data_IF_270001043143
#
_entry.id   IF_270001043143
#
_cell.length_a   1.000
_cell.length_b   1.000
_cell.length_c   1.000
_cell.angle_alpha   90.00
_cell.angle_beta   90.00
_cell.angle_gamma   90.00
#
_symmetry.space_group_name_H-M   'P 1'
#
loop_
_entity.id
_entity.type
_entity.pdbx_description
1 polymer ?
#
# COMPACT_ATOMS: atom_id res chain seq x y z
N UNK A 1 24.49 -49.49 10.77
CA UNK A 1 23.17 -48.57 11.01
C UNK A 1 23.51 -47.38 11.45
N UNK A 2 23.65 -46.42 10.26
CA UNK A 2 23.53 -44.86 10.89
C UNK A 2 22.61 -44.23 10.24
N UNK A 3 21.97 -44.04 11.52
CA UNK A 3 20.43 -42.79 10.84
C UNK A 3 21.13 -41.62 10.91
N UNK A 4 20.60 -41.19 9.74
CA UNK A 4 20.61 -39.41 9.14
C UNK A 4 19.26 -38.88 10.23
N UNK A 5 20.09 -37.65 10.93
CA UNK A 5 19.53 -36.70 11.83
C UNK A 5 19.33 -35.72 10.59
N UNK A 6 18.31 -35.13 10.15
CA UNK A 6 18.45 -34.18 8.86
C UNK A 6 18.11 -33.00 9.76
N UNK A 7 19.27 -32.21 9.90
CA UNK A 7 19.77 -30.36 10.43
C UNK A 7 20.27 -30.15 8.85
N UNK A 8 19.76 -29.25 8.65
CA UNK A 8 19.87 -27.97 7.54
C UNK A 8 21.13 -27.60 8.27
N UNK A 9 22.70 -27.79 7.73
CA UNK A 9 23.62 -27.31 8.46
C UNK A 9 24.12 -26.38 7.63
N UNK A 10 23.99 -24.75 8.12
CA UNK A 10 24.26 -23.77 7.44
C UNK A 10 25.95 -23.50 7.90
N UNK A 11 26.63 -23.79 6.64
CA UNK A 11 27.88 -23.13 6.20
C UNK A 11 28.39 -21.74 6.07
N UNK A 12 29.30 -21.07 6.82
CA UNK A 12 29.46 -19.78 6.05
C UNK A 12 31.18 -19.21 5.89
N UNK A 13 31.54 -19.16 5.17
CA UNK A 13 33.22 -19.25 4.51
C UNK A 13 33.27 -17.62 4.20
N UNK A 14 34.33 -17.46 4.86
CA UNK A 14 34.97 -15.67 4.37
C UNK A 14 35.50 -15.98 2.86
N UNK A 15 35.15 -14.93 2.27
CA UNK A 15 35.63 -14.43 0.73
C UNK A 15 36.63 -13.57 0.41
N UNK A 16 37.87 -14.37 1.43
CA UNK A 16 38.92 -13.00 1.69
C UNK A 16 38.74 -11.97 2.64
N UNK A 17 39.76 -11.11 2.76
CA UNK A 17 40.30 -10.22 3.57
C UNK A 17 39.41 -8.87 3.81
N UNK A 18 37.97 -9.25 3.47
CA UNK A 18 37.66 -7.56 3.90
C UNK A 18 36.64 -8.34 5.43
N UNK A 19 36.47 -7.54 6.44
CA UNK A 19 35.61 -8.57 7.94
C UNK A 19 34.17 -8.09 7.50
N UNK A 20 33.79 -7.24 6.19
CA UNK A 20 32.29 -6.71 6.32
C UNK A 20 31.05 -7.70 5.10
N UNK A 21 31.96 -8.78 4.78
CA UNK A 21 30.63 -9.45 3.38
C UNK A 21 30.84 -10.91 3.87
N UNK A 22 29.99 -11.53 4.40
CA UNK A 22 29.83 -12.95 4.36
C UNK A 22 28.58 -13.43 3.56
N UNK A 23 28.93 -14.64 3.06
CA UNK A 23 27.72 -15.08 2.12
C UNK A 23 26.95 -16.20 2.34
N UNK A 24 25.79 -16.29 3.20
CA UNK A 24 25.32 -18.06 3.96
C UNK A 24 25.16 -18.36 2.12
N UNK A 25 25.98 -19.16 1.95
CA UNK A 25 25.74 -20.52 1.03
C UNK A 25 24.92 -21.49 1.64
N UNK A 26 24.05 -21.95 0.68
CA UNK A 26 23.17 -23.70 1.19
C UNK A 26 23.95 -24.52 0.36
N UNK A 27 24.06 -26.00 0.80
CA UNK A 27 24.71 -26.71 0.47
C UNK A 27 24.15 -27.58 -0.76
N UNK A 28 23.59 -26.93 -1.73
CA UNK A 28 22.61 -27.25 -2.77
C UNK A 28 23.43 -26.32 -3.67
N UNK A 29 24.87 -25.97 -3.74
CA UNK A 29 25.51 -25.67 -5.02
C UNK A 29 26.40 -26.46 -5.81
N UNK A 30 25.68 -26.57 -7.05
CA UNK A 30 26.47 -27.38 -8.45
C UNK A 30 27.18 -26.73 -8.42
N UNK A 31 28.96 -27.18 -8.58
CA UNK A 31 30.13 -26.58 -9.04
C UNK A 31 29.85 -27.54 -10.33
N UNK A 32 30.24 -26.45 -11.56
CA UNK A 32 30.52 -27.20 -12.86
C UNK A 32 31.72 -26.53 -13.57
N UNK A 33 32.53 -27.81 -13.67
CA UNK A 33 33.80 -27.54 -14.27
C UNK A 33 33.95 -27.38 -15.75
N UNK A 34 33.83 -26.25 -16.35
CA UNK A 34 33.98 -26.03 -18.20
C UNK A 34 35.68 -25.99 -18.54
N UNK A 35 35.98 -26.65 -19.00
CA UNK A 35 37.13 -26.63 -19.83
C UNK A 35 37.15 -27.00 -21.37
N UNK A 36 37.95 -25.94 -22.17
CA UNK A 36 37.68 -26.25 -23.68
C UNK A 36 39.03 -27.20 -24.30
N UNK A 37 38.38 -28.71 -24.81
CA UNK A 37 39.05 -29.61 -25.08
C UNK A 37 40.71 -29.35 -25.48
N UNK A 38 40.91 -28.41 -26.42
CA UNK A 38 42.13 -27.69 -26.86
C UNK A 38 43.08 -26.90 -25.96
N UNK A 39 42.78 -26.28 -24.78
CA UNK A 39 43.16 -25.31 -24.04
C UNK A 39 42.98 -25.84 -22.71
N UNK A 40 43.61 -27.00 -21.98
CA UNK A 40 43.47 -27.12 -20.35
C UNK A 40 44.20 -26.48 -19.08
N UNK A 41 44.83 -24.85 -19.81
CA UNK A 41 45.08 -24.26 -18.64
C UNK A 41 44.18 -22.90 -18.57
N UNK A 42 43.22 -22.98 -19.44
CA UNK A 42 42.06 -22.12 -19.33
C UNK A 42 40.46 -22.83 -18.54
N UNK A 43 40.86 -23.03 -17.10
CA UNK A 43 39.39 -23.59 -16.24
C UNK A 43 39.00 -22.07 -15.67
N UNK A 44 37.82 -22.40 -16.07
CA UNK A 44 36.14 -21.60 -16.05
C UNK A 44 35.60 -22.31 -14.49
N UNK A 45 35.78 -22.55 -13.42
CA UNK A 45 34.35 -22.66 -11.88
C UNK A 45 33.31 -21.73 -12.18
N UNK A 46 32.60 -22.52 -12.54
CA UNK A 46 30.93 -21.95 -12.42
C UNK A 46 30.00 -23.13 -11.55
N UNK A 47 29.93 -22.06 -10.03
CA UNK A 47 29.38 -22.52 -9.09
C UNK A 47 28.04 -21.83 -9.25
N UNK A 48 27.02 -22.61 -9.44
CA UNK A 48 25.47 -22.59 -9.74
C UNK A 48 24.32 -22.70 -8.74
N UNK A 49 23.85 -21.93 -8.04
CA UNK A 49 22.87 -22.54 -7.07
C UNK A 49 21.81 -23.01 -7.56
N UNK A 50 21.52 -24.31 -7.53
CA UNK A 50 20.54 -25.42 -8.13
C UNK A 50 19.34 -25.02 -7.28
N UNK A 51 18.30 -23.72 -7.22
CA UNK A 51 16.74 -23.95 -7.02
C UNK A 51 16.95 -23.70 -5.34
N UNK A 52 16.38 -22.85 -5.38
CA UNK A 52 15.62 -22.72 -3.80
C UNK A 52 14.80 -23.86 -3.97
N UNK A 53 13.96 -24.30 -2.79
CA UNK A 53 12.94 -24.66 -3.15
C UNK A 53 11.52 -24.23 -3.20
N UNK A 54 11.44 -23.67 -4.65
CA UNK A 54 9.91 -22.76 -5.33
C UNK A 54 8.85 -23.02 -4.12
N UNK A 55 8.45 -22.41 -3.30
CA UNK A 55 7.16 -22.41 -2.44
C UNK A 55 7.28 -22.72 -0.57
N UNK A 56 8.26 -21.90 -0.55
CA UNK A 56 8.28 -21.66 1.01
C UNK A 56 7.85 -19.91 0.83
N UNK A 57 6.36 -19.99 1.28
CA UNK A 57 6.05 -18.50 1.44
C UNK A 57 6.77 -17.69 2.55
N UNK A 58 7.54 -16.79 2.26
CA UNK A 58 8.00 -16.04 2.80
C UNK A 58 7.48 -15.72 4.50
N UNK A 59 7.87 -15.76 5.52
CA UNK A 59 6.57 -15.67 6.52
C UNK A 59 6.86 -13.96 6.83
N UNK A 60 5.44 -13.51 6.59
CA UNK A 60 4.64 -12.77 6.79
C UNK A 60 3.57 -12.27 8.24
N UNK A 61 3.54 -10.95 8.06
CA UNK A 61 2.53 -10.36 8.75
C UNK A 61 1.15 -10.46 7.77
N UNK A 62 -0.04 -11.02 7.89
CA UNK A 62 -1.06 -10.87 7.43
C UNK A 62 -2.22 -10.56 8.39
N UNK A 63 -3.19 -9.79 7.17
CA UNK A 63 -4.50 -9.31 7.85
C UNK A 63 -5.05 -10.39 6.84
N UNK A 64 -6.21 -10.85 7.56
CA UNK A 64 -7.40 -11.70 6.72
C UNK A 64 -8.91 -10.53 7.29
N UNK A 65 -9.27 -10.75 5.69
CA UNK A 65 -10.26 -10.02 5.54
C UNK A 65 -11.65 -11.11 5.24
N UNK A 66 -12.83 -10.50 5.65
CA UNK A 66 -14.07 -11.29 4.45
C UNK A 66 -14.82 -10.32 3.96
N UNK A 67 -15.24 -10.71 2.85
CA UNK A 67 -15.97 -10.32 1.97
C UNK A 67 -17.66 -10.63 2.14
N UNK A 68 -18.80 -9.78 1.34
CA UNK A 68 -19.66 -10.10 1.74
C UNK A 68 -20.38 -11.26 1.19
N UNK A 69 -19.79 -12.07 0.42
CA UNK A 69 -19.56 -13.82 -0.34
C UNK A 69 -19.01 -14.77 0.80
N UNK A 70 -18.60 -14.34 2.18
CA UNK A 70 -17.89 -14.82 3.52
C UNK A 70 -16.56 -15.51 2.57
N UNK A 71 -16.28 -15.27 1.77
CA UNK A 71 -14.90 -15.18 1.25
C UNK A 71 -13.60 -14.65 1.46
N UNK A 72 -12.64 -15.43 2.76
CA UNK A 72 -11.66 -14.89 3.14
C UNK A 72 -10.56 -14.70 2.37
N UNK A 73 -9.72 -13.89 2.47
CA UNK A 73 -8.62 -12.98 2.02
C UNK A 73 -7.23 -12.45 2.74
N UNK A 74 -6.34 -13.32 2.21
CA UNK A 74 -5.38 -13.82 3.30
C UNK A 74 -4.52 -12.49 2.92
N UNK A 75 -4.07 -11.10 3.14
CA UNK A 75 -3.38 -10.24 2.42
C UNK A 75 -2.18 -10.00 3.30
N UNK A 76 -1.03 -10.29 2.79
CA UNK A 76 0.11 -9.85 3.58
C UNK A 76 0.27 -8.22 3.52
N UNK A 77 1.11 -7.82 4.70
CA UNK A 77 1.27 -6.81 5.17
C UNK A 77 1.82 -5.50 4.66
N UNK A 78 2.60 -5.96 3.70
CA UNK A 78 3.82 -5.40 2.89
C UNK A 78 3.20 -5.06 1.56
N UNK A 79 1.80 -5.77 0.92
CA UNK A 79 1.69 -5.84 -0.13
C UNK A 79 0.48 -4.60 0.01
N UNK A 80 0.19 -3.39 -1.43
CA UNK A 80 -0.44 -2.39 -1.61
C UNK A 80 -1.68 -2.87 -1.33
N UNK A 81 -1.79 -3.72 -1.27
CA UNK A 81 -3.72 -4.66 -1.42
C UNK A 81 -4.66 -4.60 -0.23
N UNK A 82 -3.32 -4.33 1.20
CA UNK A 82 -3.47 -4.58 2.34
C UNK A 82 -4.33 -2.89 2.81
N UNK A 83 -3.84 -2.42 1.92
CA UNK A 83 -4.14 -0.57 2.13
C UNK A 83 -6.11 -0.85 1.81
N UNK A 84 -5.74 -1.32 0.16
CA UNK A 84 -6.93 -1.42 -0.30
C UNK A 84 -8.26 -1.61 0.79
N UNK A 85 -7.75 -3.09 1.36
CA UNK A 85 -8.76 -4.13 1.94
C UNK A 85 -8.67 -3.47 3.78
N UNK A 86 -7.98 -2.65 3.83
CA UNK A 86 -8.11 -2.18 5.18
C UNK A 86 -9.40 -0.44 4.49
N UNK A 87 -9.36 0.07 3.78
CA UNK A 87 -10.60 1.23 3.52
C UNK A 87 -11.46 0.48 2.85
N UNK A 88 -11.59 -0.52 2.78
CA UNK A 88 -12.67 -1.27 1.87
C UNK A 88 -13.31 -1.47 3.02
N UNK A 89 -12.78 -2.62 4.50
CA UNK A 89 -13.13 -2.57 5.30
C UNK A 89 -13.57 -1.45 6.87
N UNK A 90 -13.24 -0.01 6.14
CA UNK A 90 -13.48 1.23 6.71
C UNK A 90 -15.01 1.68 6.02
N UNK A 91 -15.03 1.13 4.61
CA UNK A 91 -16.39 1.64 4.21
C UNK A 91 -17.35 0.34 4.31
N UNK A 92 -17.43 -0.58 5.47
CA UNK A 92 -18.18 -1.31 5.27
C UNK A 92 -18.65 -2.51 4.29
N UNK A 93 -17.88 -2.55 3.40
CA UNK A 93 -17.61 -3.74 2.39
C UNK A 93 -16.87 -4.75 2.41
N UNK A 94 -16.21 -5.04 3.69
CA UNK A 94 -15.40 -6.31 4.01
C UNK A 94 -15.41 -5.64 5.29
N UNK A 95 -14.97 -7.24 6.17
CA UNK A 95 -14.92 -7.41 7.44
C UNK A 95 -13.59 -7.63 7.92
N UNK A 96 -12.67 -7.15 8.46
CA UNK A 96 -11.12 -7.49 9.12
C UNK A 96 -11.39 -8.31 10.23
N UNK A 97 -11.15 -9.53 9.98
CA UNK A 97 -11.07 -10.65 11.01
C UNK A 97 -10.35 -10.84 12.11
N UNK A 98 -9.07 -10.99 11.59
CA UNK A 98 -7.74 -10.88 11.95
C UNK A 98 -6.60 -10.44 11.84
N UNK A 99 -5.34 -10.45 12.55
CA UNK A 99 -3.73 -10.40 12.05
C UNK A 99 -3.36 -11.46 12.74
N UNK A 100 -2.40 -12.03 11.54
CA UNK A 100 -1.77 -13.28 11.78
C UNK A 100 -0.50 -12.30 11.69
N UNK A 101 0.72 -13.40 12.24
CA UNK A 101 2.37 -12.86 12.06
C UNK A 101 3.29 -14.19 12.42
N UNK A 102 4.38 -14.40 12.51
CA UNK A 102 5.27 -14.82 12.32
C UNK A 102 5.36 -15.54 14.49
N UNK A 103 5.51 -16.35 14.48
CA UNK A 103 6.34 -16.53 15.53
C UNK A 103 7.25 -15.82 16.27
N UNK A 104 7.12 -15.07 17.40
CA UNK A 104 8.50 -14.05 18.32
C UNK A 104 8.41 -13.01 17.83
N UNK A 105 7.41 -12.60 16.51
CA UNK A 105 7.39 -11.30 15.98
C UNK A 105 6.32 -10.17 16.68
N UNK A 106 6.81 -9.28 16.93
CA UNK A 106 6.32 -7.75 16.96
C UNK A 106 6.29 -6.90 16.49
N UNK A 107 5.36 -6.05 16.74
CA UNK A 107 5.18 -4.81 16.03
C UNK A 107 4.44 -3.83 16.79
N UNK A 108 3.99 -2.57 16.62
CA UNK A 108 3.49 -1.24 17.16
C UNK A 108 2.43 -0.45 16.00
N UNK A 109 1.26 -0.48 17.02
CA UNK A 109 -0.14 0.41 15.96
C UNK A 109 -0.03 1.85 16.98
N UNK A 110 0.24 2.59 15.72
CA UNK A 110 -0.03 4.01 16.93
C UNK A 110 -1.41 4.91 16.05
N UNK A 111 -2.16 4.84 16.90
CA UNK A 111 -3.70 5.62 16.29
C UNK A 111 -4.05 6.70 16.99
N UNK A 112 -4.42 7.70 16.05
CA UNK A 112 -4.50 9.14 16.41
C UNK A 112 -6.23 9.38 16.59
N UNK A 113 -6.86 9.69 17.35
CA UNK A 113 -8.53 9.82 17.36
C UNK A 113 -8.68 11.30 17.69
N UNK A 114 -9.14 11.87 17.56
CA UNK A 114 -10.00 13.50 17.76
C UNK A 114 -8.73 14.19 18.62
N UNK A 115 -7.70 13.73 18.93
CA UNK A 115 -6.50 14.56 19.63
C UNK A 115 -6.15 13.78 20.83
N UNK A 116 -6.67 12.20 20.77
CA UNK A 116 -5.91 11.07 21.32
C UNK A 116 -5.18 10.12 20.89
N UNK A 117 -4.54 10.37 21.41
CA UNK A 117 -3.07 9.30 20.68
C UNK A 117 -2.75 7.93 21.53
N UNK A 118 -3.32 6.85 20.50
CA UNK A 118 -3.18 6.05 21.43
C UNK A 118 -1.36 4.52 21.25
N UNK A 119 -1.09 4.17 21.63
CA UNK A 119 0.12 3.45 21.11
C UNK A 119 0.14 1.87 21.85
N UNK A 120 0.08 1.27 21.22
CA UNK A 120 -0.26 -0.49 21.37
C UNK A 120 0.74 -1.12 20.96
N UNK A 121 1.73 -2.46 21.85
CA UNK A 121 2.41 -2.69 21.43
C UNK A 121 1.86 -3.95 20.86
N UNK A 122 2.38 -4.29 19.82
CA UNK A 122 1.77 -5.95 18.96
C UNK A 122 2.69 -6.98 19.21
N UNK A 123 2.47 -8.07 19.41
CA UNK A 123 2.89 -9.29 20.27
C UNK A 123 2.53 -10.52 19.63
N UNK A 124 3.18 -11.78 18.88
CA UNK A 124 2.45 -12.93 18.52
C UNK A 124 2.23 -13.74 20.10
N UNK A 125 0.91 -14.14 20.24
CA UNK A 125 0.30 -15.21 20.54
C UNK A 125 0.60 -15.96 20.85
N UNK A 126 0.01 -17.20 21.65
CA UNK A 126 0.20 -18.59 21.41
C UNK A 126 -0.95 -19.19 20.73
N UNK A 127 -1.54 -18.75 20.12
CA UNK A 127 -2.89 -18.95 19.52
C UNK A 127 -2.27 -19.24 17.22
N UNK A 128 -2.62 -20.38 17.50
CA UNK A 128 -2.44 -20.52 16.18
C UNK A 128 -3.41 -20.14 14.93
N UNK A 129 -3.16 -19.53 14.27
CA UNK A 129 -3.81 -18.82 12.79
C UNK A 129 -4.99 -19.90 12.11
N UNK A 130 -5.88 -20.00 11.83
CA UNK A 130 -7.07 -20.88 11.16
C UNK A 130 -6.52 -21.29 9.95
N UNK A 131 -5.32 -20.32 9.10
CA UNK A 131 -5.31 -20.00 7.59
C UNK A 131 -3.35 -20.65 7.71
N UNK A 132 -2.88 -20.92 8.44
CA UNK A 132 -1.39 -20.82 8.70
C UNK A 132 -0.97 -21.95 9.90
N UNK A 133 -0.99 -22.78 9.88
CA UNK A 133 -0.41 -23.38 11.41
C UNK A 133 1.48 -22.77 11.52
N UNK A 134 1.77 -22.23 10.64
CA UNK A 134 3.36 -21.41 11.21
C UNK A 134 2.80 -20.11 11.41
N UNK A 135 1.96 -19.63 11.63
CA UNK A 135 1.25 -17.85 12.15
C UNK A 135 0.41 -18.44 13.40
N UNK A 136 0.70 -17.18 13.91
CA UNK A 136 0.30 -17.10 15.57
C UNK A 136 -0.90 -15.38 15.40
N UNK A 137 -1.67 -15.89 16.12
CA UNK A 137 -2.49 -14.68 16.54
C UNK A 137 -2.03 -13.49 17.57
N UNK A 138 -2.74 -12.23 17.29
CA UNK A 138 -2.39 -11.31 18.60
C UNK A 138 -3.12 -12.00 19.92
N UNK A 139 -3.30 -11.97 20.72
CA UNK A 139 -3.68 -11.64 22.16
C UNK A 139 -5.59 -11.13 21.72
N UNK A 140 -6.28 -12.04 21.90
CA UNK A 140 -7.98 -11.69 21.65
C UNK A 140 -7.82 -10.11 22.00
N UNK A 141 -7.34 -9.20 22.78
CA UNK A 141 -7.81 -8.07 23.50
C UNK A 141 -7.00 -6.95 22.73
N UNK A 142 -6.02 -7.53 22.22
CA UNK A 142 -5.23 -6.51 21.62
C UNK A 142 -5.78 -6.87 20.15
N UNK A 143 -6.50 -7.70 19.51
CA UNK A 143 -6.47 -8.19 18.51
C UNK A 143 -7.61 -7.64 18.25
N UNK A 144 -8.78 -7.46 19.03
CA UNK A 144 -9.92 -6.61 18.87
C UNK A 144 -9.58 -5.03 18.89
N UNK A 145 -8.59 -4.46 19.82
CA UNK A 145 -8.58 -2.99 19.57
C UNK A 145 -7.74 -3.03 18.31
N UNK A 146 -6.87 -3.69 17.95
CA UNK A 146 -6.50 -3.35 16.61
C UNK A 146 -7.77 -3.42 15.29
N UNK A 147 -8.52 -3.85 15.36
CA UNK A 147 -9.43 -4.12 14.25
C UNK A 147 -10.25 -2.94 14.95
N UNK A 148 -10.69 -2.63 15.97
CA UNK A 148 -11.46 -1.13 16.18
C UNK A 148 -11.07 -0.24 15.60
N UNK A 149 -9.79 -0.02 15.67
CA UNK A 149 -8.88 1.34 15.14
C UNK A 149 -8.93 0.88 13.87
N UNK A 150 -8.85 -0.08 13.20
CA UNK A 150 -8.62 0.35 11.83
C UNK A 150 -9.42 0.13 10.81
N UNK A 151 -10.83 0.06 11.80
CA UNK A 151 -12.36 -0.03 10.73
C UNK A 151 -12.19 1.03 10.98
N UNK A 152 -12.09 2.06 11.99
CA UNK A 152 -12.74 3.71 12.68
C UNK A 152 -12.24 4.43 11.45
N UNK A 153 -13.27 4.63 10.65
CA UNK A 153 -12.79 5.70 9.45
C UNK A 153 -12.20 6.84 10.03
N UNK A 154 -12.64 7.52 11.06
CA UNK A 154 -12.30 8.84 11.91
C UNK A 154 -10.74 8.60 12.62
N UNK A 155 -9.73 7.59 12.50
CA UNK A 155 -8.97 7.29 13.12
C UNK A 155 -7.76 7.35 12.35
N UNK A 156 -6.19 8.19 12.20
CA UNK A 156 -5.22 7.66 11.79
C UNK A 156 -4.45 6.33 12.31
N UNK A 157 -3.95 5.65 11.61
CA UNK A 157 -3.63 4.26 12.03
C UNK A 157 -2.33 4.27 10.99
N UNK A 158 -1.23 4.13 12.15
CA UNK A 158 -0.02 3.97 11.57
C UNK A 158 0.29 2.30 12.28
N UNK A 159 0.67 1.28 11.75
CA UNK A 159 0.94 -0.29 11.92
C UNK A 159 2.60 -0.34 11.40
N UNK A 160 3.29 -0.67 12.19
CA UNK A 160 4.48 -0.90 11.76
C UNK A 160 5.47 -2.73 12.50
N UNK A 161 5.58 -2.95 11.92
CA UNK A 161 6.18 -4.40 12.09
C UNK A 161 7.65 -4.79 11.41
N UNK A 162 8.33 -3.21 11.27
CA UNK A 162 9.42 -3.69 10.82
C UNK A 162 9.97 -3.77 9.08
N UNK A 163 10.87 -4.91 9.38
CA UNK A 163 10.97 -5.82 8.35
C UNK A 163 10.08 -6.37 7.65
N UNK A 164 8.97 -6.42 7.81
CA UNK A 164 7.80 -7.32 7.67
C UNK A 164 6.70 -6.73 7.23
N UNK A 165 6.90 -5.43 7.53
CA UNK A 165 5.86 -4.13 6.67
C UNK A 165 5.35 -3.03 7.39
N UNK A 166 4.69 -1.82 7.10
CA UNK A 166 4.22 -1.18 7.71
C UNK A 166 2.81 -0.51 6.95
N UNK A 167 1.78 -0.42 7.21
CA UNK A 167 0.72 0.26 7.06
C UNK A 167 0.18 2.03 7.68
N UNK A 168 0.11 2.49 6.94
CA UNK A 168 -0.27 3.73 7.17
C UNK A 168 -2.17 4.12 6.72
N UNK A 169 -2.82 4.41 7.55
CA UNK A 169 -4.21 4.42 6.73
C UNK A 169 -4.64 6.04 7.65
N UNK A 170 -4.65 6.59 7.18
CA UNK A 170 -5.03 8.56 7.35
C UNK A 170 -6.42 8.24 8.17
N UNK A 171 -6.68 8.95 8.56
CA UNK A 171 -8.13 9.06 9.49
C UNK A 171 -8.98 10.00 8.28
N UNK A 172 -10.20 9.79 8.04
CA UNK A 172 -11.29 10.91 7.53
C UNK A 172 -11.77 11.41 8.42
N UNK A 173 -11.36 12.58 9.17
CA UNK A 173 -11.84 13.79 10.02
C UNK A 173 -12.71 14.12 9.33
N UNK A 174 -13.50 14.31 8.14
CA UNK A 174 -14.06 14.71 7.04
C UNK A 174 -15.06 13.35 7.06
N UNK A 175 -16.30 13.45 7.29
CA UNK A 175 -17.22 12.43 7.07
C UNK A 175 -17.46 12.96 5.35
N UNK A 176 -17.00 12.01 4.86
CA UNK A 176 -17.39 11.84 3.04
C UNK A 176 -17.00 10.72 2.45
N UNK A 177 -18.46 9.94 2.34
CA UNK A 177 -17.88 8.56 1.73
C UNK A 177 -17.42 8.86 0.39
N UNK A 178 -16.55 7.57 0.18
CA UNK A 178 -16.15 6.93 -0.98
C UNK A 178 -15.35 8.65 -2.46
N UNK A 179 -14.35 8.40 -2.90
CA UNK A 179 -13.92 7.26 -3.96
C UNK A 179 -12.34 7.32 -4.05
N UNK A 180 -12.14 6.46 -4.55
CA UNK A 180 -11.06 6.30 -5.46
C UNK A 180 -9.84 6.61 -5.60
N UNK A 181 -8.38 6.10 -6.14
CA UNK A 181 -7.30 5.86 -6.12
C UNK A 181 -7.12 8.15 -6.21
N UNK A 182 -6.31 8.32 -5.65
CA UNK A 182 -5.47 9.74 -5.67
C UNK A 182 -5.79 9.75 -7.05
N UNK A 183 -6.03 10.88 -7.77
CA UNK A 183 -6.03 11.48 -8.67
C UNK A 183 -5.63 13.36 -8.37
N UNK A 184 -3.95 13.12 -8.51
CA UNK A 184 -3.58 14.31 -9.16
C UNK A 184 -3.31 14.95 -9.89
N UNK A 185 -3.58 16.48 -10.05
CA UNK A 185 -3.12 17.31 -10.78
C UNK A 185 -1.80 17.15 -11.50
N UNK A 186 -1.45 17.63 -12.47
CA UNK A 186 0.06 17.62 -12.66
C UNK A 186 0.20 19.25 -12.29
N UNK A 187 1.14 19.80 -11.43
CA UNK A 187 1.87 21.36 -11.45
C UNK A 187 1.23 21.69 -12.81
N UNK A 188 0.98 21.93 -13.62
CA UNK A 188 0.76 22.22 -14.80
C UNK A 188 -0.25 22.66 -14.76
N UNK A 189 -1.31 21.52 -14.50
CA UNK A 189 -2.54 21.98 -15.19
C UNK A 189 -3.21 22.60 -13.85
N UNK A 190 -2.48 22.56 -12.78
CA UNK A 190 -2.78 23.26 -11.33
C UNK A 190 -2.59 24.57 -11.08
N UNK A 191 -1.56 25.24 -11.89
CA UNK A 191 -1.12 26.38 -12.04
C UNK A 191 -2.12 27.03 -13.43
N UNK A 192 -2.58 26.48 -14.24
CA UNK A 192 -3.43 26.76 -15.55
C UNK A 192 -4.92 27.05 -14.74
N UNK A 193 -5.36 25.66 -14.10
CA UNK A 193 -6.70 26.34 -13.44
C UNK A 193 -6.90 27.26 -12.47
N UNK A 194 -5.72 27.30 -11.48
CA UNK A 194 -5.55 28.71 -10.45
C UNK A 194 -5.47 30.31 -11.08
N UNK A 195 -4.34 29.95 -12.30
CA UNK A 195 -4.14 31.14 -13.47
C UNK A 195 -5.60 31.82 -13.84
N UNK A 196 -6.80 30.51 -14.71
CA UNK A 196 -8.17 30.49 -14.89
C UNK A 196 -8.88 31.12 -13.80
N UNK A 197 -9.12 30.89 -12.70
CA UNK A 197 -9.74 31.35 -11.38
C UNK A 197 -9.41 32.64 -10.78
N UNK A 198 -7.96 33.39 -11.02
CA UNK A 198 -7.70 34.54 -10.89
C UNK A 198 -8.26 35.34 -12.21
N UNK A 199 -8.04 35.43 -13.32
CA UNK A 199 -8.41 35.60 -14.23
C UNK A 199 -10.43 35.96 -13.57
N UNK A 200 -10.82 35.43 -13.63
CA UNK A 200 -12.55 35.65 -13.31
C UNK A 200 -12.46 36.28 -12.11
N UNK A 201 -11.73 36.10 -10.86
CA UNK A 201 -12.36 36.92 -9.93
C UNK A 201 -11.25 38.19 -9.73
N UNK A 202 -12.21 39.62 -10.19
CA UNK A 202 -11.07 40.29 -10.43
C UNK A 202 -11.08 40.94 -9.30
N UNK A 203 -10.34 40.59 -7.90
CA UNK A 203 -9.86 41.18 -7.13
C UNK A 203 -9.66 40.51 -5.69
N UNK A 204 -10.46 38.83 -5.68
CA UNK A 204 -10.49 37.86 -4.38
C UNK A 204 -9.27 37.48 -3.91
N UNK A 205 -8.93 37.34 -3.00
CA UNK A 205 -8.23 36.38 -2.37
C UNK A 205 -8.44 34.92 -2.45
N UNK A 206 -7.77 34.15 -3.39
CA UNK A 206 -7.91 32.77 -3.61
C UNK A 206 -7.24 32.15 -1.93
N UNK A 207 -8.26 31.59 -1.37
CA UNK A 207 -7.78 30.85 -0.01
C UNK A 207 -6.74 29.90 -0.62
N UNK A 208 -5.36 29.82 -0.16
CA UNK A 208 -4.40 28.90 -0.47
C UNK A 208 -4.98 27.23 -0.48
N UNK A 209 -6.07 26.79 -2.27
CA UNK A 209 -6.52 25.74 -1.88
C UNK A 209 -5.31 24.26 -2.13
N UNK A 210 -5.00 24.15 -0.96
CA UNK A 210 -3.91 23.01 -0.43
C UNK A 210 -4.25 21.84 -1.22
N UNK A 211 -5.56 21.38 -1.71
CA UNK A 211 -5.84 20.06 -1.83
C UNK A 211 -6.65 20.02 -3.54
N UNK A 212 -5.94 19.01 -4.12
CA UNK A 212 -6.10 19.10 -5.50
C UNK A 212 -8.13 19.44 -5.85
N UNK A 213 -8.64 17.92 -5.03
CA UNK A 213 -10.22 17.74 -5.33
C UNK A 213 -11.02 19.14 -5.16
N UNK A 214 -10.30 19.91 -4.22
CA UNK A 214 -10.77 21.13 -3.31
C UNK A 214 -10.75 21.95 -4.78
N UNK A 215 -9.36 22.00 -5.63
CA UNK A 215 -9.13 22.82 -6.36
C UNK A 215 -10.52 22.52 -7.18
N UNK A 216 -10.45 21.37 -7.55
CA UNK A 216 -11.02 20.96 -9.22
C UNK A 216 -12.73 20.88 -8.79
N UNK A 217 -12.92 21.26 -7.38
CA UNK A 217 -14.17 21.23 -7.08
C UNK A 217 -14.47 22.93 -7.62
N UNK A 218 -13.96 23.68 -6.92
CA UNK A 218 -14.18 25.32 -6.72
C UNK A 218 -13.92 25.69 -8.48
N UNK A 219 -12.82 25.06 -8.97
CA UNK A 219 -13.24 25.27 -10.40
C UNK A 219 -14.35 24.92 -11.08
N UNK A 220 -15.28 23.80 -10.65
CA UNK A 220 -16.37 23.30 -11.31
C UNK A 220 -17.68 24.10 -11.42
N UNK A 221 -17.63 25.13 -9.92
CA UNK A 221 -18.65 25.87 -9.20
C UNK A 221 -18.58 27.39 -10.46
N UNK A 222 -17.54 27.76 -10.58
CA UNK A 222 -17.15 28.70 -11.57
C UNK A 222 -18.38 28.78 -12.63
N UNK A 223 -18.83 30.10 -12.98
CA UNK A 223 -19.63 30.25 -13.90
C UNK A 223 -18.42 31.11 -15.53
N UNK A 224 -18.15 30.79 -16.37
CA UNK A 224 -16.99 31.28 -17.33
C UNK A 224 -17.96 32.59 -17.75
N UNK A 225 -17.05 33.80 -17.89
CA UNK A 225 -17.64 34.45 -18.81
C UNK A 225 -17.62 34.37 -20.41
N UNK A 226 -18.75 34.44 -21.06
CA UNK A 226 -18.79 33.81 -22.84
C UNK A 226 -17.81 34.07 -23.26
N UNK A 227 -16.86 34.68 -22.88
CA UNK A 227 -15.12 35.16 -23.41
C UNK A 227 -14.01 34.06 -23.13
N UNK A 228 -14.64 33.28 -22.31
CA UNK A 228 -13.80 32.64 -21.91
C UNK A 228 -14.34 31.04 -21.87
N UNK A 229 -15.09 31.12 -22.44
CA UNK A 229 -15.68 29.13 -22.25
C UNK A 229 -14.84 28.14 -22.92
N UNK A 230 -14.55 28.68 -24.37
CA UNK A 230 -13.25 27.75 -25.13
C UNK A 230 -12.14 27.57 -24.13
N UNK A 231 -11.61 28.80 -22.95
CA UNK A 231 -10.28 28.22 -22.21
C UNK A 231 -11.13 27.26 -21.12
N UNK A 232 -12.48 27.92 -20.36
CA UNK A 232 -12.57 26.70 -19.39
C UNK A 232 -13.07 25.16 -19.57
N UNK A 233 -14.07 24.95 -21.13
CA UNK A 233 -13.94 23.74 -22.32
C UNK A 233 -13.06 22.79 -22.01
N UNK A 234 -11.81 23.52 -22.37
CA UNK A 234 -10.02 23.25 -22.58
C UNK A 234 -9.67 22.47 -21.27
N UNK A 235 -9.82 23.31 -20.11
CA UNK A 235 -9.57 22.82 -18.87
C UNK A 235 -10.35 21.63 -18.30
N UNK A 236 -11.54 22.03 -18.24
CA UNK A 236 -13.10 21.27 -18.50
C UNK A 236 -12.22 19.66 -18.89
N UNK A 237 -11.85 19.20 -20.12
CA UNK A 237 -11.05 18.34 -20.69
C UNK A 237 -10.16 17.36 -20.08
N UNK A 238 -8.53 18.54 -19.76
CA UNK A 238 -7.57 18.40 -19.25
C UNK A 238 -8.00 18.00 -18.11
N UNK A 239 -8.90 18.17 -17.11
CA UNK A 239 -9.31 17.67 -15.98
C UNK A 239 -10.12 16.16 -16.27
N UNK A 240 -10.91 16.02 -16.79
CA UNK A 240 -11.68 14.56 -17.15
C UNK A 240 -10.25 14.19 -17.34
N UNK A 241 -9.80 13.92 -18.35
CA UNK A 241 -8.50 12.73 -18.72
C UNK A 241 -7.64 12.70 -17.69
N UNK A 242 -7.65 13.27 -16.32
CA UNK A 242 -6.81 12.74 -15.53
C UNK A 242 -7.79 11.94 -14.49
N UNK A 243 -9.01 11.85 -14.79
CA UNK A 243 -9.88 11.48 -13.78
C UNK A 243 -10.49 11.46 -12.25
N UNK A 244 -10.57 13.10 -12.96
CA UNK A 244 -11.51 13.97 -12.07
C UNK A 244 -13.48 13.63 -12.57
N UNK A 245 -13.81 13.76 -11.47
CA UNK A 245 -15.49 13.85 -12.51
C UNK A 245 -15.67 15.28 -12.07
N UNK A 246 -16.87 15.80 -12.66
CA UNK A 246 -16.90 17.33 -12.63
C UNK A 246 -18.22 16.72 -12.68
N UNK A 247 -19.01 16.76 -11.60
CA UNK A 247 -20.35 17.16 -11.21
C UNK A 247 -20.86 17.83 -11.37
N UNK A 248 -21.74 18.66 -12.43
CA UNK A 248 -22.30 20.34 -12.92
C UNK A 248 -23.75 19.84 -11.38
N UNK A 249 -23.41 20.95 -10.38
CA UNK A 249 -24.87 20.68 -9.98
C UNK A 249 -25.42 21.71 -10.03
N UNK A 250 -26.22 22.08 -10.71
CA UNK A 250 -27.45 22.87 -11.41
C UNK A 250 -27.50 22.42 -12.67
N UNK A 251 -29.26 22.44 -12.74
CA UNK A 251 -30.31 22.20 -13.29
C UNK A 251 -30.47 22.93 -14.46
N UNK A 252 -30.61 22.73 -15.52
CA UNK A 252 -30.67 23.61 -16.45
C UNK A 252 -30.37 24.93 -17.31
N UNK A 253 -29.20 24.65 -18.13
CA UNK A 253 -29.79 24.99 -19.75
C UNK A 253 -29.09 23.75 -20.66
N UNK A 254 -30.40 23.32 -21.41
CA UNK A 254 -29.85 22.95 -22.30
C UNK A 254 -29.43 24.06 -23.62
N UNK A 255 -28.22 23.66 -24.12
CA UNK A 255 -27.74 24.13 -24.97
C UNK A 255 -27.73 22.95 -26.39
N UNK A 256 -28.96 23.00 -26.78
CA UNK A 256 -29.28 22.43 -28.00
C UNK A 256 -28.61 22.54 -29.01
N UNK A 257 -27.61 21.57 -29.68
CA UNK A 257 -26.65 22.07 -30.92
C UNK A 257 -27.19 22.51 -32.27
N UNK A 258 -27.39 23.67 -32.72
CA UNK A 258 -27.63 23.66 -34.19
C UNK A 258 -26.58 23.02 -34.54
N UNK A 259 -26.89 21.71 -35.51
CA UNK A 259 -26.38 21.30 -36.75
C UNK A 259 -24.62 21.45 -37.39
#
# INVERSE_FOLDING_TARGET
>A
MQVHGGGDRLSATGIEKSPAFFVLATEKTQDFRVAKADYPDIEKFVSCTLSPRRNQKLPAVEFVFRDRELKRHVVPLHQKKCRTFVMAARAQTMTLEYLSMPHGCNGRLIADKSSQRSEILLFSGDTVSEHSQHQRLLPPEVQTLLIAHLVDPTCQVDVNFGGFGRLHVAGDLSSRPISEAFVTLGPSLRSRLLSFMVQLQAGGPIAAVSDDYALVRTFASLRPRPQLIPNYRTLVKDVLARGFELKQLGEGVSYELPI
#
